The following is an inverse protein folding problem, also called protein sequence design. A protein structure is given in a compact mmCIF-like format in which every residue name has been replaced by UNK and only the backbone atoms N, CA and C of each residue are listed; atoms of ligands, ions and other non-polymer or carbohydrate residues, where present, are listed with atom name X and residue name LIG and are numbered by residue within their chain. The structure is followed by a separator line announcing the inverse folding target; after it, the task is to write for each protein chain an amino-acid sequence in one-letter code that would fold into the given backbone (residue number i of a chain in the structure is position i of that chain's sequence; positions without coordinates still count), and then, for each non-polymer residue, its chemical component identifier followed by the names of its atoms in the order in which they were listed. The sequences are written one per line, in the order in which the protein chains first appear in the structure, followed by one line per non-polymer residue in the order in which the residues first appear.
data_IF_520043055935
#
_entry.id   IF_520043055935
#
_cell.length_a   1.000
_cell.length_b   1.000
_cell.length_c   1.000
_cell.angle_alpha   90.00
_cell.angle_beta   90.00
_cell.angle_gamma   90.00
#
_symmetry.space_group_name_H-M   'P 1'
#
loop_
_entity.id
_entity.type
_entity.pdbx_description
1 polymer ?
#
# COMPACT_ATOMS: atom_id res chain seq x y z
N UNK A 1 10.85 12.23 -11.01
CA UNK A 1 9.31 12.17 -10.64
C UNK A 1 9.68 11.72 -8.70
N UNK A 2 9.25 12.04 -7.94
CA UNK A 2 9.17 11.48 -6.40
C UNK A 2 8.33 10.26 -6.65
N UNK A 3 8.51 8.67 -5.55
CA UNK A 3 8.16 8.01 -5.81
C UNK A 3 7.45 7.86 -4.20
N UNK A 4 5.94 7.63 -4.47
CA UNK A 4 5.04 7.10 -2.52
C UNK A 4 5.00 5.58 -2.50
N UNK A 5 5.80 5.11 -1.87
CA UNK A 5 5.57 3.37 -1.62
C UNK A 5 4.70 3.27 -0.12
N UNK A 6 3.44 2.95 -0.45
CA UNK A 6 2.60 2.15 0.48
C UNK A 6 2.45 0.87 0.61
N UNK A 7 2.97 0.48 2.38
CA UNK A 7 2.66 -1.29 2.44
C UNK A 7 1.67 -1.25 3.27
N UNK A 8 1.16 -2.31 2.90
CA UNK A 8 -0.16 -2.69 3.47
C UNK A 8 -0.65 -4.05 3.38
N UNK A 9 -0.12 -4.27 4.87
CA UNK A 9 -0.31 -5.92 5.45
C UNK A 9 -1.57 -6.34 5.68
N UNK A 10 -1.88 -8.04 5.05
CA UNK A 10 -3.33 -8.15 4.96
C UNK A 10 -3.30 -9.33 5.24
N UNK A 11 -4.82 -9.69 5.99
CA UNK A 11 -4.60 -11.38 6.55
C UNK A 11 -6.04 -11.55 6.61
N UNK A 12 -6.33 -12.29 5.71
CA UNK A 12 -8.30 -12.80 5.61
C UNK A 12 -9.09 -11.72 4.92
N UNK A 13 -8.80 -10.75 3.73
CA UNK A 13 -9.26 -9.75 3.06
C UNK A 13 -9.62 -9.65 2.44
N UNK A 14 -10.14 -10.96 1.99
CA UNK A 14 -10.73 -11.01 0.34
C UNK A 14 -11.55 -9.76 0.02
N UNK A 15 -12.54 -9.57 1.07
CA UNK A 15 -13.93 -8.68 1.04
C UNK A 15 -13.65 -7.43 0.68
N UNK A 16 -12.44 -6.99 1.92
CA UNK A 16 -11.72 -5.38 1.67
C UNK A 16 -11.36 -5.24 0.38
N UNK A 17 -10.47 -5.70 -0.37
CA UNK A 17 -9.10 -5.95 -0.84
C UNK A 17 -10.31 -5.05 -2.43
N UNK A 18 -10.82 -5.40 -2.60
CA UNK A 18 -11.58 -3.99 -4.27
C UNK A 18 -11.76 -2.91 -3.60
N UNK A 19 -12.43 -2.97 -2.31
CA UNK A 19 -12.80 -1.47 -1.93
C UNK A 19 -11.87 -0.81 -1.47
N UNK A 20 -10.50 -1.48 -1.38
CA UNK A 20 -9.16 -0.77 -0.95
C UNK A 20 -9.08 -0.42 -2.26
N UNK A 21 -8.79 -1.55 -3.39
CA UNK A 21 -8.46 -0.54 -4.78
C UNK A 21 -8.91 0.49 -5.35
N UNK A 22 -10.15 0.36 -5.46
CA UNK A 22 -10.89 1.50 -5.75
C UNK A 22 -10.54 3.00 -5.04
N UNK A 23 -10.32 2.98 -4.11
CA UNK A 23 -10.20 3.73 -3.24
C UNK A 23 -8.70 4.42 -3.44
N UNK A 24 -7.87 3.88 -3.77
CA UNK A 24 -6.27 4.01 -3.29
C UNK A 24 -6.26 4.23 -5.39
N UNK A 25 -6.70 3.81 -6.10
CA UNK A 25 -6.54 4.13 -7.62
C UNK A 25 -7.09 5.91 -7.64
N UNK A 26 -8.30 6.18 -7.07
CA UNK A 26 -8.16 7.86 -6.95
C UNK A 26 -7.56 8.15 -6.60
N UNK A 27 -6.70 8.03 -5.44
CA UNK A 27 -5.52 8.37 -4.84
C UNK A 27 -4.12 8.44 -5.56
N UNK A 28 -3.84 7.26 -6.95
CA UNK A 28 -2.86 8.05 -7.55
C UNK A 28 -3.12 8.60 -8.45
N UNK A 29 -4.17 8.85 -8.94
CA UNK A 29 -4.46 9.89 -9.55
C UNK A 29 -4.40 11.43 -9.41
N UNK A 30 -4.46 11.43 -7.89
CA UNK A 30 -4.58 13.11 -7.31
C UNK A 30 -2.79 13.06 -7.52
N UNK A 31 -2.10 11.55 -7.22
CA UNK A 31 -0.76 12.23 -6.58
C UNK A 31 0.71 12.01 -8.03
N UNK A 32 -0.70 11.28 -8.96
CA UNK A 32 0.61 11.73 -10.39
C UNK A 32 0.14 13.61 -10.72
N UNK A 33 -0.83 13.98 -10.31
CA UNK A 33 -1.25 15.35 -10.95
C UNK A 33 -0.51 16.43 -9.63
N UNK A 34 0.44 15.96 -8.96
CA UNK A 34 1.05 15.96 -7.72
C UNK A 34 2.80 15.71 -8.08
N UNK A 35 2.71 15.10 -9.19
CA UNK A 35 4.17 14.61 -9.72
C UNK A 35 4.86 13.68 -8.75
N UNK A 36 3.61 13.15 -8.24
CA UNK A 36 4.12 11.75 -7.22
C UNK A 36 3.49 10.85 -7.70
N UNK A 37 4.61 9.59 -8.03
CA UNK A 37 4.01 8.05 -8.72
C UNK A 37 3.75 7.08 -7.26
N UNK A 38 2.85 6.38 -7.11
CA UNK A 38 2.13 5.30 -6.25
C UNK A 38 2.58 4.14 -6.58
N UNK A 39 3.39 3.65 -5.57
CA UNK A 39 3.68 2.47 -5.06
C UNK A 39 3.18 1.13 -4.27
N UNK A 40 2.33 0.04 -4.38
CA UNK A 40 1.12 -0.19 -3.19
C UNK A 40 2.05 -1.57 -3.04
N UNK A 41 2.33 -1.91 -1.83
CA UNK A 41 2.79 -3.34 -1.76
C UNK A 41 2.30 -4.11 -0.76
N UNK A 42 1.49 -5.13 -1.35
CA UNK A 42 0.52 -5.56 -0.42
C UNK A 42 0.95 -6.86 -0.14
N UNK A 43 1.05 -7.31 1.19
CA UNK A 43 1.56 -8.13 2.03
C UNK A 43 0.73 -9.32 2.62
N UNK A 44 0.45 -10.52 2.18
CA UNK A 44 -0.38 -11.55 2.49
C UNK A 44 0.51 -12.40 3.77
N UNK A 45 0.00 -12.22 4.71
CA UNK A 45 0.56 -12.86 6.01
C UNK A 45 -0.12 -13.91 5.93
N UNK A 46 -0.23 -14.83 5.10
CA UNK A 46 -0.39 -16.62 4.98
C UNK A 46 -2.10 -16.54 5.63
N UNK A 47 -2.79 -15.37 4.42
CA UNK A 47 -4.24 -15.78 4.10
C UNK A 47 -4.46 -17.44 4.22
N UNK A 48 -5.61 -17.32 4.37
CA UNK A 48 -6.31 -18.87 3.97
C UNK A 48 -7.67 -18.95 3.08
N UNK A 49 -8.03 -17.52 3.15
CA UNK A 49 -9.35 -17.02 1.95
C UNK A 49 -8.58 -16.79 0.46
N UNK A 50 -9.56 -16.59 0.05
CA UNK A 50 -9.11 -15.85 -1.29
C UNK A 50 -8.15 -14.45 -1.08
N UNK A 51 -7.47 -13.97 -0.57
CA UNK A 51 -7.05 -12.53 -0.76
C UNK A 51 -5.68 -12.89 -1.10
N UNK A 52 -4.77 -13.56 -1.34
CA UNK A 52 -3.72 -13.79 -2.04
C UNK A 52 -4.35 -14.17 -3.68
N UNK A 53 -5.24 -14.45 -3.88
CA UNK A 53 -5.86 -14.74 -5.40
C UNK A 53 -6.38 -13.08 -6.17
N UNK A 54 -6.68 -12.59 -5.26
CA UNK A 54 -7.01 -11.36 -5.28
C UNK A 54 -5.95 -10.06 -5.61
N UNK A 55 -4.58 -10.43 -4.62
CA UNK A 55 -3.73 -9.85 -4.77
C UNK A 55 -3.02 -10.15 -6.11
N UNK A 56 -3.03 -11.14 -6.97
CA UNK A 56 -2.18 -11.92 -7.61
C UNK A 56 -2.86 -10.64 -9.14
N UNK A 57 -4.41 -10.81 -8.90
CA UNK A 57 -5.25 -10.31 -9.89
C UNK A 57 -5.12 -9.00 -10.08
N UNK A 58 -4.90 -8.03 -8.87
CA UNK A 58 -4.61 -6.70 -8.84
C UNK A 58 -3.18 -6.54 -9.59
N UNK A 59 -2.25 -7.34 -8.76
CA UNK A 59 -0.87 -7.27 -9.55
C UNK A 59 -0.71 -7.54 -11.01
N UNK A 60 -1.58 -7.99 -11.23
CA UNK A 60 -1.50 -8.36 -12.79
C UNK A 60 -2.54 -7.56 -13.78
N UNK A 61 -3.14 -6.81 -13.15
CA UNK A 61 -3.71 -5.60 -13.91
C UNK A 61 -3.02 -4.64 -13.68
N UNK A 62 -2.42 -3.88 -12.94
CA UNK A 62 -1.74 -2.91 -12.83
C UNK A 62 -0.43 -2.83 -12.09
N UNK A 63 0.48 -2.09 -12.79
CA UNK A 63 2.14 -1.97 -12.70
C UNK A 63 2.76 -1.66 -11.13
N UNK A 64 1.95 -1.04 -10.89
CA UNK A 64 2.16 0.22 -9.61
C UNK A 64 1.81 -0.85 -8.34
N UNK A 65 1.07 -1.97 -8.41
CA UNK A 65 0.37 -2.87 -7.47
C UNK A 65 1.95 -4.07 -7.29
N UNK A 66 2.26 -3.97 -6.33
CA UNK A 66 2.84 -5.81 -6.12
C UNK A 66 2.52 -6.23 -4.99
N UNK A 67 2.69 -7.71 -4.85
CA UNK A 67 2.97 -8.07 -3.65
C UNK A 67 3.30 -9.03 -3.31
N UNK A 68 3.51 -9.56 -2.16
CA UNK A 68 4.42 -10.38 -1.40
C UNK A 68 3.53 -11.57 -0.08
N UNK A 69 4.24 -12.47 -0.66
CA UNK A 69 3.28 -14.05 0.22
C UNK A 69 4.14 -14.82 1.22
N UNK A 70 3.59 -14.67 2.26
CA UNK A 70 4.06 -15.49 3.23
C UNK A 70 3.44 -16.86 2.77
N UNK A 71 3.89 -18.43 3.20
CA UNK A 71 3.73 -19.62 3.26
C UNK A 71 2.75 -19.61 4.61
N UNK A 72 2.98 -18.76 6.05
CA UNK A 72 2.15 -18.46 7.01
C UNK A 72 1.91 -17.28 7.39
N UNK A 73 1.13 -17.41 8.53
CA UNK A 73 0.98 -16.08 9.50
C UNK A 73 2.55 -16.25 10.10
N UNK A 74 3.43 -14.79 10.11
CA UNK A 74 3.87 -14.46 10.98
C UNK A 74 4.21 -13.27 11.80
N UNK A 75 2.95 -12.78 11.77
CA UNK A 75 2.34 -11.22 12.29
C UNK A 75 2.68 -10.36 11.16
N UNK A 76 1.93 -8.85 11.76
CA UNK A 76 1.82 -7.71 10.90
C UNK A 76 2.99 -7.16 11.23
N UNK A 77 4.03 -6.80 11.84
CA UNK A 77 5.44 -6.64 11.86
C UNK A 77 6.41 -7.32 10.89
N UNK A 78 6.26 -8.68 10.86
CA UNK A 78 6.59 -8.98 9.76
C UNK A 78 6.69 -8.61 8.16
N UNK A 79 5.46 -8.87 8.16
CA UNK A 79 4.81 -8.30 7.00
C UNK A 79 5.37 -6.78 6.53
N UNK A 80 5.37 -5.75 7.87
CA UNK A 80 5.59 -4.49 7.48
C UNK A 80 7.36 -4.49 7.02
N UNK A 81 7.46 -5.34 7.62
CA UNK A 81 9.65 -5.36 7.17
C UNK A 81 9.63 -5.93 6.23
N UNK A 82 8.56 -6.95 5.24
CA UNK A 82 8.59 -7.17 3.95
C UNK A 82 8.61 -6.56 3.07
N UNK A 83 7.40 -5.35 3.39
CA UNK A 83 7.15 -3.98 2.91
C UNK A 83 7.98 -3.42 2.46
N UNK A 84 8.89 -2.94 3.26
CA UNK A 84 9.88 -2.06 3.79
C UNK A 84 11.30 -2.28 2.96
N UNK A 85 11.22 -3.91 3.48
CA UNK A 85 12.67 -4.06 2.01
C UNK A 85 12.34 -4.02 0.51
N UNK A 86 11.02 -3.88 0.47
CA UNK A 86 10.83 -4.23 -0.69
C UNK A 86 10.39 -2.35 -1.50
N UNK A 87 10.26 -1.40 -0.94
CA UNK A 87 10.01 -0.45 -0.89
C UNK A 87 10.81 0.42 -2.28
N UNK A 88 10.47 1.14 -3.34
CA UNK A 88 11.07 1.79 -3.89
C UNK A 88 11.06 3.46 -3.69
N UNK A 89 10.02 3.48 -3.00
CA UNK A 89 9.22 5.34 -3.00
C UNK A 89 10.56 6.02 -1.79
N UNK A 90 10.96 7.16 -2.46
CA UNK A 90 11.43 8.26 -1.50
C UNK A 90 10.56 8.21 -0.36
N UNK A 91 9.58 8.24 -0.20
CA UNK A 91 8.89 8.31 0.86
C UNK A 91 7.70 6.71 0.93
N UNK A 92 7.70 6.47 2.52
CA UNK A 92 7.25 5.57 2.72
C UNK A 92 5.56 5.77 3.90
N UNK A 93 5.14 4.91 3.63
CA UNK A 93 3.74 4.99 4.24
C UNK A 93 3.15 3.65 4.90
N UNK A 94 2.26 3.21 5.92
CA UNK A 94 1.67 2.27 6.36
C UNK A 94 0.15 2.09 6.45
N UNK A 95 -0.74 1.67 5.99
CA UNK A 95 -1.74 1.59 5.74
C UNK A 95 -3.29 0.44 5.70
N UNK A 96 -3.76 0.18 6.27
CA UNK A 96 -4.59 -1.09 6.80
C UNK A 96 -5.70 -0.91 5.47
N UNK A 97 -6.32 -2.05 5.48
CA UNK A 97 -6.50 -2.36 4.14
C UNK A 97 -7.94 -1.72 3.74
N UNK A 98 -8.63 -2.07 5.58
CA UNK A 98 -10.09 -2.20 6.02
C UNK A 98 -10.43 -0.26 6.12
N UNK A 99 -9.45 0.11 5.48
CA UNK A 99 -9.87 1.41 5.18
C UNK A 99 -10.84 2.38 6.71
N UNK A 100 -9.77 1.84 7.34
CA UNK A 100 -10.05 2.73 8.82
C UNK A 100 -9.04 4.09 8.58
N UNK A 101 -8.00 4.39 7.88
CA UNK A 101 -7.23 5.68 7.28
C UNK A 101 -7.26 5.69 6.29
N UNK A 102 -8.68 6.98 6.07
CA UNK A 102 -8.77 7.42 4.56
C UNK A 102 -7.62 7.42 3.60
N UNK A 103 -8.01 6.56 2.61
CA UNK A 103 -6.75 6.98 1.49
C UNK A 103 -6.31 8.21 1.11
N UNK A 104 -7.59 9.04 0.99
CA UNK A 104 -7.44 10.37 0.32
C UNK A 104 -6.84 11.17 1.24
N UNK A 105 -5.98 11.16 2.69
CA UNK A 105 -5.40 11.97 3.22
C UNK A 105 -3.96 11.62 2.90
N UNK A 106 -3.61 10.82 2.06
CA UNK A 106 -2.15 10.32 1.63
C UNK A 106 -1.72 11.61 0.75
N UNK A 107 -2.48 12.46 -0.26
CA UNK A 107 -2.15 13.50 -1.27
C UNK A 107 -1.34 14.38 0.01
N UNK A 108 -2.22 14.79 1.09
CA UNK A 108 -2.04 15.61 2.09
C UNK A 108 -1.03 15.53 3.12
N UNK A 109 -0.76 14.00 3.64
CA UNK A 109 0.42 13.55 4.49
C UNK A 109 1.45 13.89 3.59
N UNK A 110 1.50 13.65 1.30
CA UNK A 110 2.84 14.10 0.97
C UNK A 110 3.37 15.58 1.06
N UNK A 111 1.90 16.24 1.07
CA UNK A 111 2.36 17.87 1.16
C UNK A 111 3.21 18.29 2.22
N UNK A 112 2.99 18.01 3.32
CA UNK A 112 3.47 18.12 4.68
C UNK A 112 5.04 17.74 4.70
N UNK A 113 5.49 16.35 4.04
CA UNK A 113 6.05 15.78 3.93
C UNK A 113 7.29 16.72 3.42
N UNK A 114 6.57 17.05 2.09
CA UNK A 114 7.58 18.05 0.96
C UNK A 114 7.95 19.06 1.90
N UNK A 115 7.13 19.69 2.52
CA UNK A 115 7.47 20.74 3.50
C UNK A 115 8.61 20.59 4.56
N UNK A 116 9.48 19.43 4.37
CA UNK A 116 10.93 19.31 5.49
C UNK A 116 10.47 19.53 6.86
N UNK A 117 9.38 18.87 7.28
CA UNK A 117 8.95 19.40 8.94
C UNK A 117 8.83 18.22 9.17
N UNK A 118 8.89 16.83 8.31
CA UNK A 118 8.50 15.67 9.09
C UNK A 118 9.21 14.79 7.99
N UNK A 119 10.24 13.34 8.49
CA UNK A 119 10.59 12.60 7.78
C UNK A 119 9.88 11.56 7.58
N UNK A 120 8.65 11.31 8.64
CA UNK A 120 7.79 10.04 8.53
C UNK A 120 6.61 10.57 8.89
N UNK A 121 5.37 10.40 8.06
CA UNK A 121 4.11 10.37 8.89
C UNK A 121 3.03 9.23 9.02
N UNK A 122 2.61 8.48 9.54
CA UNK A 122 2.46 7.20 9.99
C UNK A 122 0.76 7.41 10.31
#
# INVERSE_FOLDING_TARGET
MEKLSVIVPCFNEQETLQDYYDAISKVRETLLGKECELQVILVDDGSKDKTLAKMKELSGQCSWIRYISFTRNFGKEAAIYAGLTHAEGEYVSLMDVDLQDPPELIPEMLDIIRQGEYDCVG
#
